data_IF_849606633442
#
_entry.id   IF_849606633442
#
_cell.length_a   1.000
_cell.length_b   1.000
_cell.length_c   1.000
_cell.angle_alpha   90.00
_cell.angle_beta   90.00
_cell.angle_gamma   90.00
#
_symmetry.space_group_name_H-M   'P 1'
#
loop_
_entity.id
_entity.type
_entity.pdbx_description
1 polymer ?
#
# COMPACT_ATOMS: atom_id res chain seq x y z
N UNK A 1 10.43 1.08 -12.63
CA UNK A 1 11.37 0.08 -12.25
C UNK A 1 10.20 -1.38 -12.00
N UNK A 2 11.06 -2.69 -13.10
CA UNK A 2 10.27 -4.32 -13.12
C UNK A 2 9.53 -4.15 -11.98
N UNK A 3 9.58 -4.26 -10.54
CA UNK A 3 9.48 -4.70 -9.15
C UNK A 3 8.86 -4.18 -8.56
N UNK A 4 8.71 -2.48 -8.66
CA UNK A 4 8.09 -1.36 -7.81
C UNK A 4 6.84 -1.92 -7.11
N UNK A 5 5.40 -2.54 -8.13
CA UNK A 5 4.46 -3.20 -7.47
C UNK A 5 4.44 -4.20 -6.63
N UNK A 6 5.38 -5.12 -6.83
CA UNK A 6 5.52 -5.77 -6.18
C UNK A 6 6.49 -5.50 -4.59
N UNK A 7 7.19 -4.54 -4.45
CA UNK A 7 8.22 -3.79 -3.17
C UNK A 7 6.49 -3.15 -2.94
N UNK A 8 5.83 -2.45 -3.43
CA UNK A 8 5.08 -1.64 -2.69
C UNK A 8 3.73 -2.76 -1.99
N UNK A 9 3.57 -3.78 -2.57
CA UNK A 9 2.63 -4.81 -2.10
C UNK A 9 3.20 -5.19 -0.94
N UNK A 10 4.51 -5.75 -0.86
CA UNK A 10 5.04 -5.74 0.56
C UNK A 10 5.37 -4.45 1.31
N UNK A 11 5.33 -3.42 1.02
CA UNK A 11 4.94 -2.47 2.24
C UNK A 11 3.32 -2.35 2.57
N UNK A 12 2.49 -2.02 1.37
CA UNK A 12 1.06 -2.70 1.95
C UNK A 12 0.79 -2.99 2.94
N UNK A 13 1.20 -5.21 2.60
CA UNK A 13 0.93 -5.94 3.70
C UNK A 13 1.77 -5.84 5.01
N UNK A 14 3.06 -5.08 5.37
CA UNK A 14 3.69 -4.91 6.06
C UNK A 14 3.07 -4.11 6.89
N UNK A 15 2.72 -2.46 6.33
CA UNK A 15 2.08 -1.24 7.24
C UNK A 15 0.88 -1.96 7.62
N UNK A 16 -0.46 -2.51 7.44
CA UNK A 16 -1.50 -2.15 7.27
C UNK A 16 -1.15 -3.92 8.42
N UNK A 17 -0.49 -5.28 8.35
CA UNK A 17 -0.73 -5.79 9.59
C UNK A 17 -0.52 -5.31 10.70
N UNK A 18 1.15 -4.60 10.36
CA UNK A 18 1.38 -3.77 12.09
C UNK A 18 0.69 -3.06 12.67
N UNK A 19 -0.06 -2.12 11.66
CA UNK A 19 -1.14 -1.30 12.18
C UNK A 19 -2.16 -2.17 13.11
N UNK A 20 -2.41 -3.25 12.03
CA UNK A 20 -3.93 -3.70 12.75
C UNK A 20 -3.59 -4.46 13.78
N UNK A 21 -1.68 -5.13 14.49
CA UNK A 21 -1.65 -5.73 15.88
C UNK A 21 -1.46 -4.40 16.85
N UNK A 22 -1.04 -3.20 16.27
CA UNK A 22 -1.00 -2.33 17.07
C UNK A 22 -1.65 -1.45 17.04
N UNK A 23 -2.71 -0.95 16.66
CA UNK A 23 -3.83 -0.12 16.83
C UNK A 23 -5.15 -1.00 16.85
N UNK A 24 -5.52 -1.57 17.90
CA UNK A 24 -6.91 -2.21 18.22
C UNK A 24 -7.79 -2.54 16.91
N UNK A 25 -6.99 -3.18 15.92
CA UNK A 25 -7.50 -4.00 14.61
C UNK A 25 -7.64 -3.15 13.85
N UNK A 26 -7.05 -1.77 13.78
CA UNK A 26 -7.10 -0.96 12.61
C UNK A 26 -6.30 -1.07 11.46
N UNK A 27 -6.97 -0.96 9.81
CA UNK A 27 -6.24 -1.55 8.68
C UNK A 27 -5.98 0.12 8.47
N UNK A 28 -4.56 0.32 8.02
CA UNK A 28 -4.22 1.42 7.36
C UNK A 28 -4.86 1.80 5.60
N UNK A 29 -4.61 0.61 5.07
CA UNK A 29 -4.71 0.23 3.80
C UNK A 29 -6.52 -0.19 3.19
N UNK A 30 -6.92 -0.67 4.17
CA UNK A 30 -8.32 -1.67 3.38
C UNK A 30 -9.17 -1.18 4.13
N UNK A 31 -9.50 -0.15 3.91
CA UNK A 31 -10.77 1.16 4.34
C UNK A 31 -12.42 0.20 4.30
N UNK A 32 -12.16 -0.84 3.26
CA UNK A 32 -13.60 -1.54 3.31
C UNK A 32 -13.44 -2.54 4.28
N UNK A 33 -12.61 -3.01 5.04
CA UNK A 33 -12.41 -3.96 6.16
C UNK A 33 -13.00 -2.98 7.27
N UNK A 34 -12.11 -1.55 7.27
CA UNK A 34 -12.50 -0.63 8.51
C UNK A 34 -14.05 -0.66 8.77
N UNK A 35 -14.65 -0.16 7.38
CA UNK A 35 -16.34 -0.07 7.18
C UNK A 35 -17.04 -1.21 8.18
N UNK A 36 -16.36 -2.22 7.94
CA UNK A 36 -17.09 -3.75 8.74
C UNK A 36 -17.08 -3.80 10.17
N UNK A 37 -15.76 -3.16 10.60
CA UNK A 37 -15.55 -3.30 11.71
C UNK A 37 -15.94 -2.01 12.73
N UNK A 38 -16.18 -0.92 11.80
CA UNK A 38 -16.66 -0.11 12.51
C UNK A 38 -18.72 -0.70 12.48
N UNK A 39 -19.03 -0.91 11.38
CA UNK A 39 -19.93 -1.93 11.27
C UNK A 39 -20.35 -2.71 13.02
N UNK A 40 -19.76 -3.40 13.12
CA UNK A 40 -19.20 -4.13 13.95
C UNK A 40 -19.16 -3.32 15.65
N UNK A 41 -18.51 -2.41 15.44
CA UNK A 41 -18.25 -1.40 17.08
C UNK A 41 -19.29 -0.84 16.81
N UNK A 42 -20.27 -0.55 15.98
CA UNK A 42 -22.20 0.16 16.80
C UNK A 42 -22.69 -1.26 17.06
N UNK A 43 -22.56 -1.94 16.88
CA UNK A 43 -23.30 -3.75 16.87
C UNK A 43 -22.73 -3.51 18.46
N UNK A 44 -22.02 -2.76 19.06
CA UNK A 44 -21.36 -3.83 20.53
C UNK A 44 -19.82 -4.57 20.38
N UNK A 45 -19.55 -4.70 19.45
CA UNK A 45 -18.36 -5.79 18.95
C UNK A 45 -16.74 -5.17 18.86
N UNK A 46 -16.34 -4.45 19.81
CA UNK A 46 -14.67 -4.64 19.22
C UNK A 46 -14.63 -3.07 19.68
N UNK A 47 -13.39 -2.53 19.68
CA UNK A 47 -13.28 -1.06 20.37
C UNK A 47 -12.61 -0.35 19.35
N UNK A 48 -12.45 1.23 19.80
CA UNK A 48 -11.75 2.17 18.92
C UNK A 48 -12.80 2.51 17.80
N UNK A 49 -13.92 2.47 17.53
CA UNK A 49 -15.13 3.13 16.73
C UNK A 49 -14.81 4.55 16.14
N UNK A 50 -13.95 5.27 17.20
CA UNK A 50 -13.56 6.92 17.02
C UNK A 50 -12.35 7.01 16.06
N UNK A 51 -11.45 6.31 16.27
CA UNK A 51 -10.31 6.08 15.57
C UNK A 51 -10.41 5.37 14.42
N UNK A 52 -11.51 4.41 14.45
CA UNK A 52 -11.80 3.93 12.45
C UNK A 52 -12.19 4.79 11.49
N UNK A 53 -13.24 5.73 12.43
CA UNK A 53 -13.72 6.58 11.54
C UNK A 53 -13.01 7.80 11.11
N UNK A 54 -11.98 8.23 12.52
CA UNK A 54 -11.45 9.31 12.10
C UNK A 54 -10.31 9.20 10.77
N UNK A 55 -10.07 7.89 10.08
CA UNK A 55 -9.40 6.99 9.95
C UNK A 55 -9.26 7.62 8.29
N UNK A 56 -10.81 7.78 7.94
CA UNK A 56 -11.41 7.72 6.69
C UNK A 56 -11.12 8.85 5.76
N UNK A 57 -11.69 9.96 6.49
CA UNK A 57 -11.01 11.41 6.34
C UNK A 57 -9.78 11.40 5.51
N UNK A 58 -8.45 10.73 7.06
CA UNK A 58 -7.24 10.77 6.70
C UNK A 58 -6.66 9.91 4.78
N UNK A 59 -7.46 8.80 5.65
CA UNK A 59 -7.40 8.34 3.96
C UNK A 59 -7.75 9.37 2.76
N UNK A 60 -8.62 9.50 2.26
CA UNK A 60 -9.83 10.95 1.55
C UNK A 60 -8.33 11.90 1.57
N UNK A 61 -7.44 11.93 2.20
CA UNK A 61 -6.60 13.36 2.11
C UNK A 61 -5.63 12.84 1.61
N UNK A 62 -5.32 11.32 1.77
CA UNK A 62 -4.22 10.88 0.74
C UNK A 62 -4.53 10.56 -0.41
N UNK A 63 -5.54 10.48 -0.87
CA UNK A 63 -5.99 10.44 -2.10
C UNK A 63 -6.02 11.74 -3.34
N UNK A 64 -5.83 12.74 -1.86
CA UNK A 64 -6.33 13.86 -2.75
C UNK A 64 -4.99 14.93 -2.83
N UNK A 65 -4.20 14.51 -1.57
CA UNK A 65 -2.32 14.86 -1.97
C UNK A 65 -1.77 14.65 -3.35
N UNK A 66 -1.85 12.84 -3.39
CA UNK A 66 -1.59 12.63 -4.20
C UNK A 66 -2.20 13.03 -5.83
N UNK A 67 -3.16 13.26 -5.44
CA UNK A 67 -4.23 13.84 -7.08
C UNK A 67 -3.65 14.70 -7.59
N UNK A 68 -3.35 15.89 -6.29
CA UNK A 68 -2.81 17.17 -6.06
C UNK A 68 -1.29 17.16 -6.53
N UNK A 69 -0.45 16.66 -6.02
CA UNK A 69 1.03 16.37 -6.45
C UNK A 69 0.99 15.97 -7.66
N UNK A 70 0.51 14.63 -8.39
CA UNK A 70 0.23 14.19 -9.59
C UNK A 70 0.15 15.38 -10.85
N UNK A 71 -0.88 16.02 -10.89
CA UNK A 71 -1.24 17.32 -11.12
C UNK A 71 -0.84 18.43 -11.43
N UNK A 72 0.04 18.53 -10.28
CA UNK A 72 1.03 19.78 -10.51
C UNK A 72 2.77 19.23 -11.59
N UNK A 73 2.26 18.22 -11.22
CA UNK A 73 4.20 17.73 -12.01
C UNK A 73 3.57 16.76 -13.67
N UNK A 74 2.33 17.21 -13.97
CA UNK A 74 1.58 16.82 -15.80
C UNK A 74 2.76 17.40 -16.51
N UNK A 75 3.86 18.64 -16.27
CA UNK A 75 4.10 19.58 -17.41
C UNK A 75 5.94 18.86 -16.91
N UNK A 76 6.03 17.58 -16.26
CA UNK A 76 7.25 17.32 -15.94
C UNK A 76 7.28 15.80 -16.47
N UNK A 77 8.41 15.18 -16.70
CA UNK A 77 8.82 14.06 -16.64
C UNK A 77 8.13 12.78 -15.75
N UNK A 78 7.14 11.75 -15.94
CA UNK A 78 6.29 11.27 -15.28
C UNK A 78 7.14 10.34 -13.94
N UNK A 79 8.40 10.16 -14.34
CA UNK A 79 9.49 9.91 -13.00
C UNK A 79 9.82 11.01 -11.76
N UNK A 80 9.40 11.88 -11.78
CA UNK A 80 9.45 13.13 -10.98
C UNK A 80 8.13 12.84 -9.92
N UNK A 81 6.96 12.80 -10.87
CA UNK A 81 5.89 12.56 -9.98
C UNK A 81 6.07 11.33 -8.86
N UNK A 82 6.37 10.31 -9.60
CA UNK A 82 6.70 8.98 -8.84
C UNK A 82 7.54 9.33 -7.68
N UNK A 83 8.78 9.83 -7.35
CA UNK A 83 9.68 9.90 -6.97
C UNK A 83 9.45 10.92 -5.51
N UNK A 84 8.34 12.09 -5.93
CA UNK A 84 7.79 13.01 -5.30
C UNK A 84 6.49 11.90 -4.55
N UNK A 85 5.75 11.17 -5.21
CA UNK A 85 4.61 10.31 -4.36
C UNK A 85 5.68 9.24 -3.15
N UNK A 86 6.47 8.56 -3.47
CA UNK A 86 7.21 7.82 -2.57
C UNK A 86 7.76 8.05 -1.59
N UNK A 87 8.58 9.48 -1.88
CA UNK A 87 9.19 10.44 -0.92
C UNK A 87 8.23 10.85 0.49
N UNK A 88 7.27 11.33 -0.22
CA UNK A 88 5.49 12.03 0.67
C UNK A 88 5.39 10.72 1.66
N UNK A 89 5.49 10.03 0.73
CA UNK A 89 4.36 8.67 1.50
C UNK A 89 6.07 8.01 2.47
N UNK A 90 7.41 7.75 2.31
CA UNK A 90 8.11 7.68 3.27
C UNK A 90 8.04 8.52 4.14
N UNK A 91 7.74 9.89 4.31
CA UNK A 91 8.24 10.63 5.13
C UNK A 91 6.59 10.81 6.14
N UNK A 92 5.10 10.46 5.41
CA UNK A 92 4.66 9.88 6.39
C UNK A 92 4.76 9.14 6.75
N UNK A 93 5.62 7.71 6.78
CA UNK A 93 5.52 6.18 7.20
C UNK A 93 6.62 6.84 7.98
N UNK A 94 7.14 7.39 7.89
CA UNK A 94 8.36 8.30 9.80
C UNK A 94 7.35 8.92 10.62
N UNK A 95 6.39 9.74 10.22
CA UNK A 95 5.56 10.23 10.96
C UNK A 95 5.28 9.55 11.76
N UNK A 96 4.25 7.69 11.17
CA UNK A 96 3.65 7.33 11.57
C UNK A 96 4.82 6.28 12.84
N UNK A 97 5.85 6.17 12.17
CA UNK A 97 6.65 5.46 13.57
C UNK A 97 7.01 6.08 14.34
N UNK A 98 7.39 7.49 14.28
CA UNK A 98 7.52 8.66 15.75
C UNK A 98 6.08 8.38 16.39
N UNK A 99 4.95 8.79 15.79
CA UNK A 99 3.80 8.94 16.54
C UNK A 99 3.30 7.28 17.08
N UNK A 100 3.81 6.22 16.20
CA UNK A 100 3.75 4.76 16.90
C UNK A 100 4.66 4.86 18.55
N UNK A 101 5.75 5.40 18.21
CA UNK A 101 6.88 5.32 19.35
C UNK A 101 6.01 5.86 20.31
N UNK A 102 5.83 7.14 20.12
CA UNK A 102 4.94 8.06 20.86
C UNK A 102 3.98 7.51 22.12
N UNK A 103 3.25 6.63 20.90
CA UNK A 103 1.67 6.01 21.33
C UNK A 103 1.93 4.61 21.93
N UNK A 104 3.10 4.30 23.02
CA UNK A 104 3.72 3.40 23.32
C UNK A 104 4.06 3.48 24.60
N UNK A 105 3.71 2.71 25.87
CA UNK A 105 2.71 1.68 25.32
C UNK A 105 1.37 1.75 25.10
N UNK A 106 0.53 1.37 24.11
CA UNK A 106 -0.50 1.75 23.34
C UNK A 106 -1.75 1.17 24.44
N UNK A 107 -2.20 1.56 25.28
CA UNK A 107 -3.01 0.96 26.22
C UNK A 107 -4.32 1.98 25.76
N UNK A 108 -4.93 2.38 25.42
CA UNK A 108 -6.27 3.08 24.95
C UNK A 108 -6.23 3.25 23.71
N UNK A 109 -7.66 3.02 22.76
CA UNK A 109 -7.68 3.27 21.20
C UNK A 109 -7.82 4.81 20.83
N UNK A 110 -8.31 5.62 21.88
CA UNK A 110 -8.89 6.87 21.73
C UNK A 110 -8.07 7.79 21.98
N UNK A 111 -6.66 7.21 23.03
CA UNK A 111 -5.81 8.19 23.29
C UNK A 111 -5.00 8.88 21.91
N UNK A 112 -4.75 10.17 22.36
CA UNK A 112 -4.22 11.32 21.12
C UNK A 112 -2.83 10.62 20.05
N UNK A 113 -2.24 9.80 20.86
CA UNK A 113 -0.88 9.28 20.50
C UNK A 113 -1.36 8.20 19.20
N UNK A 114 -2.33 7.32 19.86
CA UNK A 114 -3.11 6.12 18.96
C UNK A 114 -3.70 6.97 17.37
N UNK A 115 -4.48 7.95 17.59
CA UNK A 115 -5.21 8.83 16.93
C UNK A 115 -4.57 9.53 15.89
N UNK A 116 -3.57 9.82 16.36
CA UNK A 116 -2.40 10.62 15.80
C UNK A 116 -1.55 9.18 14.75
N UNK A 117 -1.05 8.47 15.12
CA UNK A 117 -0.11 7.09 14.71
C UNK A 117 -1.40 6.54 13.66
N UNK A 118 -2.59 6.23 13.88
CA UNK A 118 -3.69 5.82 12.97
C UNK A 118 -4.26 6.53 11.91
N UNK A 119 -4.49 8.03 12.01
CA UNK A 119 -4.36 8.91 10.82
C UNK A 119 -3.14 9.21 9.73
N UNK A 120 -2.25 9.47 10.23
CA UNK A 120 -0.42 9.51 9.75
C UNK A 120 -0.32 8.27 9.09
N UNK A 121 -0.83 6.77 9.44
CA UNK A 121 -0.57 5.62 8.36
C UNK A 121 -1.44 5.44 8.00
N UNK A 122 -2.63 6.22 8.30
CA UNK A 122 -3.85 6.00 6.57
C UNK A 122 -3.96 6.81 6.20
N UNK A 123 -2.76 8.17 6.17
CA UNK A 123 -3.15 9.05 5.27
C UNK A 123 -1.63 8.69 4.44
N UNK A 124 -0.62 7.74 4.61
CA UNK A 124 0.45 7.40 3.72
C UNK A 124 -0.19 6.14 3.27
N UNK A 125 -0.83 5.96 3.48
CA UNK A 125 -1.70 4.29 2.68
C UNK A 125 -2.85 4.87 1.85
N UNK A 126 -3.07 6.06 1.82
CA UNK A 126 -4.11 7.03 0.42
C UNK A 126 -3.49 7.19 -0.23
N UNK A 127 -2.20 7.49 -0.21
CA UNK A 127 -1.02 8.07 -0.76
C UNK A 127 -0.75 6.73 -1.86
N UNK A 128 -0.05 5.80 -1.11
CA UNK A 128 0.42 4.42 -2.30
C UNK A 128 -0.87 4.07 -3.08
N UNK A 129 -2.45 3.89 -2.27
CA UNK A 129 -3.64 3.58 -2.88
C UNK A 129 -3.61 4.29 -4.35
N UNK A 130 -3.71 5.57 -4.11
CA UNK A 130 -3.90 6.31 -5.17
C UNK A 130 -2.55 6.75 -6.22
N UNK A 131 -1.72 5.88 -5.69
CA UNK A 131 -0.22 6.17 -7.05
C UNK A 131 -0.67 5.20 -8.49
N UNK A 132 -1.29 3.83 -8.40
CA UNK A 132 -1.30 3.61 -9.47
C UNK A 132 -2.56 4.43 -10.64
N UNK A 133 -3.12 4.72 -9.33
CA UNK A 133 -4.51 5.79 -10.39
C UNK A 133 -4.30 7.14 -10.89
N UNK A 134 -3.05 7.90 -10.27
CA UNK A 134 -2.72 8.97 -10.67
C UNK A 134 -1.51 8.97 -11.69
N UNK A 135 -1.01 8.05 -11.29
CA UNK A 135 0.58 8.01 -12.31
C UNK A 135 0.57 6.97 -12.94
N UNK A 136 -0.69 6.76 -14.07
CA UNK A 136 -0.67 5.20 -14.80
C UNK A 136 0.56 4.71 -15.07
N UNK A 137 1.26 3.24 -15.10
CA UNK A 137 1.66 2.59 -15.99
C UNK A 137 1.00 1.58 -16.15
N UNK A 138 1.60 1.43 -17.70
CA UNK A 138 1.49 -0.12 -18.94
C UNK A 138 1.67 -1.41 -17.94
N UNK A 139 0.79 -1.86 -17.75
CA UNK A 139 1.02 -3.13 -17.37
C UNK A 139 1.15 -2.68 -15.43
N UNK A 140 1.04 -2.00 -14.93
CA UNK A 140 1.20 -2.43 -13.44
C UNK A 140 0.03 -2.89 -12.64
N UNK A 141 -0.02 -3.12 -11.57
CA UNK A 141 -0.82 -4.16 -10.31
C UNK A 141 -1.53 -2.91 -9.03
N UNK A 142 -2.08 -3.44 -9.20
CA UNK A 142 -3.33 -2.67 -8.20
C UNK A 142 -2.64 -3.19 -6.85
N UNK A 143 -1.12 -2.65 -5.93
CA UNK A 143 -0.31 -3.30 -4.82
C UNK A 143 -1.43 -2.91 -3.21
N UNK A 144 -2.52 -2.60 -3.14
CA UNK A 144 -2.89 -2.11 -2.05
C UNK A 144 -4.21 -3.01 -2.03
N UNK A 145 -4.70 -3.36 -2.89
CA UNK A 145 -6.01 -4.09 -3.03
C UNK A 145 -5.76 -5.14 -3.68
N UNK A 146 -5.55 -6.21 -2.79
CA UNK A 146 -5.30 -8.11 -3.38
C UNK A 146 -6.83 -8.89 -3.84
N UNK A 147 -7.73 -8.52 -3.22
CA UNK A 147 -8.92 -9.46 -3.56
C UNK A 147 -9.03 -9.56 -4.79
N UNK A 148 -8.57 -8.45 -5.63
CA UNK A 148 -8.94 -9.08 -7.36
C UNK A 148 -7.75 -9.10 -7.77
N UNK A 149 -6.97 -8.78 -7.03
CA UNK A 149 -5.89 -9.74 -7.69
C UNK A 149 -6.11 -10.84 -7.72
N UNK A 150 -5.98 -11.59 -6.65
CA UNK A 150 -6.28 -13.32 -6.03
C UNK A 150 -7.28 -13.61 -6.64
N UNK A 151 -8.46 -12.91 -7.17
CA UNK A 151 -9.34 -13.53 -7.95
C UNK A 151 -9.38 -13.27 -9.25
N UNK A 152 -8.67 -12.76 -9.96
CA UNK A 152 -8.04 -12.82 -11.19
C UNK A 152 -6.70 -13.73 -11.79
N UNK A 153 -5.92 -13.94 -10.28
CA UNK A 153 -4.87 -14.77 -10.74
C UNK A 153 -5.63 -16.75 -10.80
N UNK A 154 -6.43 -16.53 -9.48
CA UNK A 154 -7.30 -17.61 -9.98
C UNK A 154 -8.00 -17.54 -11.44
N UNK A 155 -8.39 -17.05 -11.97
CA UNK A 155 -9.50 -17.20 -13.20
C UNK A 155 -8.28 -17.14 -14.02
N UNK A 156 -6.90 -16.61 -13.80
CA UNK A 156 -5.90 -16.64 -15.04
C UNK A 156 -5.04 -18.40 -15.23
N UNK A 157 -4.93 -18.86 -13.58
CA UNK A 157 -4.50 -20.20 -13.50
C UNK A 157 -5.82 -21.42 -14.00
N UNK A 158 -7.17 -21.01 -13.98
CA UNK A 158 -8.12 -21.96 -14.44
C UNK A 158 -7.76 -22.16 -16.22
N UNK A 159 -7.71 -20.45 -16.50
CA UNK A 159 -7.54 -20.13 -18.50
C UNK A 159 -6.10 -20.74 -18.46
N UNK A 160 -5.42 -20.75 -17.86
CA UNK A 160 -3.80 -21.67 -18.25
C UNK A 160 -4.35 -23.46 -18.38
N UNK A 161 -4.95 -24.00 -17.24
CA UNK A 161 -4.98 -25.27 -17.12
C UNK A 161 -6.51 -26.07 -18.49
N UNK A 162 -6.80 -25.14 -18.56
CA UNK A 162 -8.01 -25.26 -19.37
C UNK A 162 -7.57 -25.90 -21.23
N UNK A 163 -8.25 -26.88 -21.64
CA UNK A 163 -7.84 -27.62 -22.53
C UNK A 163 -8.29 -26.65 -23.71
N UNK A 164 -9.48 -26.59 -23.51
CA UNK A 164 -10.37 -25.55 -24.25
C UNK A 164 -9.83 -23.70 -24.57
N UNK A 165 -8.99 -23.68 -23.76
CA UNK A 165 -9.00 -21.95 -24.00
C UNK A 165 -7.92 -21.56 -24.98
N UNK A 166 -8.12 -20.42 -26.00
CA UNK A 166 -7.52 -20.43 -27.13
C UNK A 166 -6.20 -19.79 -26.94
N UNK A 167 -5.37 -20.17 -27.76
CA UNK A 167 -3.49 -19.64 -27.28
C UNK A 167 -3.50 -18.36 -27.11
N UNK A 168 -4.07 -17.19 -27.51
CA UNK A 168 -3.79 -16.05 -27.24
C UNK A 168 -4.50 -15.49 -26.23
N UNK A 169 -5.47 -15.89 -25.45
CA UNK A 169 -6.12 -15.98 -24.21
C UNK A 169 -5.02 -16.64 -23.01
N UNK A 170 -4.34 -18.00 -23.71
CA UNK A 170 -3.73 -18.76 -22.58
C UNK A 170 -2.21 -17.68 -22.49
N UNK A 171 -1.76 -16.91 -23.41
CA UNK A 171 -0.64 -16.37 -23.31
C UNK A 171 -1.14 -14.98 -22.92
N UNK A 172 -1.98 -14.56 -23.05
CA UNK A 172 -2.40 -13.32 -21.77
C UNK A 172 -2.65 -13.49 -20.71
N UNK A 173 -3.47 -14.80 -20.08
CA UNK A 173 -3.29 -14.86 -18.53
C UNK A 173 -1.99 -15.34 -18.33
N UNK A 174 -0.84 -15.78 -18.92
CA UNK A 174 0.39 -15.89 -18.15
C UNK A 174 0.70 -14.93 -18.16
N UNK A 175 0.71 -13.80 -18.95
CA UNK A 175 1.38 -13.08 -18.50
C UNK A 175 0.64 -11.69 -17.36
N UNK A 176 -0.85 -12.01 -17.43
CA UNK A 176 -1.37 -11.14 -16.21
C UNK A 176 -1.15 -11.88 -15.18
N UNK A 177 -1.38 -13.41 -15.29
CA UNK A 177 -0.51 -14.60 -13.51
C UNK A 177 1.01 -13.86 -13.15
N UNK A 178 1.79 -13.86 -14.65
CA UNK A 178 2.96 -13.48 -14.01
C UNK A 178 3.30 -12.18 -13.29
N UNK A 179 2.55 -11.01 -13.43
CA UNK A 179 2.55 -9.72 -12.41
C UNK A 179 2.17 -9.90 -11.58
N UNK A 180 0.60 -10.83 -11.35
CA UNK A 180 -0.34 -10.85 -10.45
C UNK A 180 0.76 -11.38 -9.10
N UNK A 181 0.82 -12.89 -9.15
CA UNK A 181 1.51 -13.97 -8.44
C UNK A 181 2.70 -12.94 -7.49
N UNK A 182 3.64 -12.49 -7.94
CA UNK A 182 4.90 -12.22 -7.15
C UNK A 182 4.22 -10.87 -6.43
N UNK A 183 3.30 -10.00 -6.72
CA UNK A 183 2.46 -8.86 -5.90
C UNK A 183 1.86 -9.42 -4.63
N UNK A 184 1.21 -10.80 -5.07
CA UNK A 184 0.50 -11.79 -3.72
C UNK A 184 1.44 -11.84 -2.52
N UNK A 185 1.95 -12.67 -3.29
CA UNK A 185 3.24 -13.55 -2.52
C UNK A 185 4.01 -12.41 -1.68
N UNK A 186 4.09 -11.42 -2.62
CA UNK A 186 5.04 -10.09 -1.36
C UNK A 186 4.35 -9.45 -0.28
N UNK A 187 2.71 -9.16 -0.89
CA UNK A 187 2.31 -8.99 0.07
C UNK A 187 1.84 -9.36 1.43
N UNK A 188 2.04 -11.00 1.20
CA UNK A 188 1.67 -11.80 1.87
C UNK A 188 3.00 -11.79 3.34
N UNK A 189 4.27 -12.23 2.71
CA UNK A 189 5.49 -12.05 3.44
C UNK A 189 5.55 -10.69 3.80
N UNK A 190 5.41 -9.45 3.29
CA UNK A 190 5.05 -8.33 4.08
C UNK A 190 4.07 -8.20 5.22
N UNK A 191 3.13 -8.83 5.00
CA UNK A 191 2.04 -9.10 5.80
C UNK A 191 2.69 -9.48 7.53
N UNK A 192 3.38 -10.89 7.15
CA UNK A 192 4.39 -11.54 8.05
C UNK A 192 4.94 -11.32 8.85
N UNK A 193 6.02 -10.18 8.04
CA UNK A 193 6.92 -9.31 8.39
C UNK A 193 6.24 -8.28 9.05
N UNK A 194 5.16 -7.86 9.04
CA UNK A 194 4.97 -6.85 9.72
C UNK A 194 4.50 -6.82 11.27
N UNK A 195 3.70 -8.38 10.97
CA UNK A 195 3.51 -8.55 12.76
C UNK A 195 4.32 -9.10 13.19
N UNK A 196 5.59 -9.54 12.99
CA UNK A 196 6.73 -10.18 13.27
C UNK A 196 7.91 -9.17 13.92
N UNK A 197 7.68 -7.96 12.99
CA UNK A 197 8.32 -6.87 12.90
C UNK A 197 8.04 -6.15 14.52
N UNK A 198 6.66 -6.03 14.02
CA UNK A 198 5.72 -5.31 15.40
C UNK A 198 6.33 -5.73 17.02
N UNK A 199 6.37 -7.57 17.00
CA UNK A 199 6.28 -8.15 17.81
C UNK A 199 7.92 -7.87 18.29
N UNK A 200 8.79 -7.98 17.92
CA UNK A 200 10.41 -7.81 17.92
C UNK A 200 10.77 -6.31 18.63
N UNK A 201 10.42 -5.34 17.67
CA UNK A 201 10.74 -3.85 17.92
C UNK A 201 9.47 -3.04 18.20
N UNK A 202 8.84 -3.11 17.82
CA UNK A 202 7.53 -2.65 17.87
C UNK A 202 7.15 -1.70 16.65
N UNK A 203 7.09 -0.23 16.68
CA UNK A 203 6.77 0.46 15.99
C UNK A 203 7.93 1.02 15.08
N UNK A 204 9.55 0.92 15.77
CA UNK A 204 10.40 0.67 15.14
C UNK A 204 10.40 -0.27 13.78
N UNK A 205 9.56 -1.11 13.47
CA UNK A 205 9.55 -1.91 12.36
C UNK A 205 9.38 -1.18 10.94
N UNK A 206 8.55 -0.17 10.93
CA UNK A 206 8.16 0.81 10.04
C UNK A 206 9.51 1.40 9.59
N UNK A 207 10.16 1.37 10.05
CA UNK A 207 11.61 2.07 9.34
C UNK A 207 11.84 0.94 7.99
N UNK A 208 11.74 -0.62 8.24
CA UNK A 208 11.87 -0.94 7.14
C UNK A 208 10.88 -0.76 6.09
N UNK A 209 9.60 -0.20 5.51
CA UNK A 209 9.10 0.48 4.41
C UNK A 209 8.91 1.54 4.38
N UNK A 210 9.67 2.17 5.22
CA UNK A 210 10.21 4.00 5.01
C UNK A 210 11.77 3.26 4.11
N UNK A 211 12.12 2.83 4.32
CA UNK A 211 13.39 2.23 3.68
C UNK A 211 13.59 1.84 2.33
N UNK A 212 12.67 0.80 2.08
CA UNK A 212 11.93 0.50 1.01
C UNK A 212 11.46 1.54 -0.37
N UNK A 213 10.87 2.69 0.67
CA UNK A 213 10.07 4.01 -0.44
C UNK A 213 11.21 4.79 -0.41
N UNK A 214 12.33 5.14 0.14
CA UNK A 214 13.36 5.88 -0.20
C UNK A 214 13.98 5.51 -1.39
N UNK A 215 14.65 3.96 -1.03
CA UNK A 215 15.23 3.48 -2.64
C UNK A 215 14.11 3.94 -3.59
N UNK A 216 12.68 3.50 -3.59
CA UNK A 216 11.98 3.64 -4.85
C UNK A 216 11.76 5.15 -5.45
N UNK A 217 12.02 6.06 -4.13
CA UNK A 217 12.30 7.62 -4.75
C UNK A 217 13.90 8.00 -5.15
N UNK A 218 15.24 6.98 -4.80
CA UNK A 218 16.03 7.09 -5.20
C UNK A 218 16.10 6.73 -6.98
N UNK A 219 15.68 5.77 -7.06
CA UNK A 219 15.98 4.87 -7.95
C UNK A 219 14.55 5.08 -9.22
N UNK A 220 13.69 5.99 -8.55
CA UNK A 220 12.53 6.28 -9.83
C UNK A 220 13.35 7.03 -10.99
N UNK A 221 14.43 7.78 -10.78
CA UNK A 221 15.08 8.71 -12.10
C UNK A 221 16.00 7.45 -12.93
N UNK A 222 16.55 6.51 -12.54
CA UNK A 222 17.45 5.72 -13.42
C UNK A 222 16.31 4.80 -13.93
N UNK A 223 14.77 4.44 -13.83
CA UNK A 223 13.97 3.90 -14.55
C UNK A 223 13.65 4.60 -16.05
N UNK A 224 13.94 5.42 -16.36
CA UNK A 224 13.57 6.80 -17.14
C UNK A 224 14.68 6.68 -18.51
N UNK A 225 15.80 6.02 -18.23
CA UNK A 225 17.06 6.39 -19.55
C UNK A 225 17.32 4.28 -19.67
N UNK A 226 17.79 4.00 -20.57
CA UNK A 226 18.21 4.43 -22.19
C UNK A 226 16.88 4.25 -23.02
N UNK A 227 15.34 3.60 -22.67
CA UNK A 227 14.55 3.68 -23.55
C UNK A 227 14.13 4.34 -24.09
N UNK A 228 13.64 5.68 -23.93
CA UNK A 228 13.51 6.93 -24.26
C UNK A 228 14.42 7.50 -25.63
N UNK A 229 15.55 6.65 -25.85
CA UNK A 229 16.46 7.41 -26.91
C UNK A 229 16.20 6.72 -28.14
N UNK A 230 16.00 5.88 -28.11
CA UNK A 230 15.50 4.70 -29.30
C UNK A 230 14.15 5.22 -30.14
N UNK A 231 13.75 6.08 -29.96
CA UNK A 231 11.90 6.76 -30.35
C UNK A 231 12.27 8.21 -30.43
N UNK A 232 13.50 8.91 -30.90
CA UNK A 232 13.72 9.97 -31.10
C UNK A 232 14.12 10.01 -32.24
#
# INVERSE_FOLDING_TARGET
MKHEDTILAAVAGFVDTLSFVALFGLFTAHVTGNFVLIGAGIAGFGQGVVLKLSVFPAFVCGVIASSLIARSMSGRPAWQGVRALHAVQAVLLLGFCAAGVWATPVTQPDALPALVAGIVGTFAMGVQNAHPRVIPRAGGVPNTVMTGNVTQAILDAVDLLSAGTADTARAAARARFGKMLPAIVAFALGAMGGALGFRQVGFLALLVPVGALAMLALFAAQAAGPAAQERA
#
